data_IF_824157203754
#
_entry.id   IF_824157203754
#
_cell.length_a   1.000
_cell.length_b   1.000
_cell.length_c   1.000
_cell.angle_alpha   90.00
_cell.angle_beta   90.00
_cell.angle_gamma   90.00
#
_symmetry.space_group_name_H-M   'P 1'
#
loop_
_entity.id
_entity.type
_entity.pdbx_description
1 polymer ?
#
# COMPACT_ATOMS: atom_id res chain seq x y z
N UNK A 1 47.68 16.85 39.10
CA UNK A 1 47.49 15.31 37.33
C UNK A 1 45.75 15.76 37.34
N UNK A 2 45.33 16.18 35.91
CA UNK A 2 44.54 16.57 35.26
C UNK A 2 43.06 15.42 35.44
N UNK A 3 42.31 15.69 36.53
CA UNK A 3 41.16 15.14 36.26
C UNK A 3 39.90 15.87 35.17
N UNK A 4 40.39 16.74 34.63
CA UNK A 4 39.53 17.66 33.33
C UNK A 4 39.62 16.63 32.15
N UNK A 5 40.70 15.73 31.55
CA UNK A 5 40.97 15.39 30.79
C UNK A 5 40.33 14.27 30.59
N UNK A 6 39.54 13.45 31.46
CA UNK A 6 39.20 11.90 31.75
C UNK A 6 37.75 12.18 31.40
N UNK A 7 36.72 13.30 31.75
CA UNK A 7 35.65 13.70 31.77
C UNK A 7 34.80 14.03 30.05
N UNK A 8 36.33 15.07 29.49
CA UNK A 8 36.40 15.41 28.35
C UNK A 8 36.33 13.85 27.00
N UNK A 9 36.71 13.13 27.46
CA UNK A 9 36.86 11.92 26.92
C UNK A 9 36.16 10.95 27.19
N UNK A 10 35.59 10.73 28.05
CA UNK A 10 33.82 9.50 28.26
C UNK A 10 32.51 10.67 27.51
N UNK A 11 32.68 11.50 27.65
CA UNK A 11 31.63 12.53 27.00
C UNK A 11 31.61 12.44 25.23
N UNK A 12 32.71 12.36 24.80
CA UNK A 12 33.00 12.43 23.45
C UNK A 12 32.83 10.79 23.08
N UNK A 13 32.68 9.90 23.49
CA UNK A 13 32.20 8.20 23.16
C UNK A 13 30.56 8.02 23.43
N UNK A 14 30.00 8.73 24.51
CA UNK A 14 29.01 9.00 24.38
C UNK A 14 28.11 9.89 23.50
N UNK A 15 28.62 10.74 22.45
CA UNK A 15 28.79 11.60 21.19
C UNK A 15 28.65 10.74 20.15
N UNK A 16 29.64 9.99 20.22
CA UNK A 16 29.89 9.16 19.03
C UNK A 16 29.46 8.20 19.05
N UNK A 17 28.76 7.15 20.18
CA UNK A 17 27.19 6.20 20.27
C UNK A 17 26.49 6.60 19.75
N UNK A 18 26.10 7.49 19.97
CA UNK A 18 24.83 8.71 19.17
C UNK A 18 24.78 8.89 17.70
N UNK A 19 25.84 8.57 17.24
CA UNK A 19 25.49 8.79 15.43
C UNK A 19 25.42 7.46 14.87
N UNK A 20 25.80 6.79 15.74
CA UNK A 20 25.77 5.32 15.22
C UNK A 20 23.91 4.44 14.80
N UNK A 21 22.61 5.13 15.82
CA UNK A 21 21.16 5.01 15.03
C UNK A 21 20.79 6.06 14.48
N UNK A 22 21.21 5.93 12.72
CA UNK A 22 20.67 6.62 12.10
C UNK A 22 20.88 6.82 10.45
N UNK A 23 21.18 4.90 10.39
CA UNK A 23 20.76 4.65 9.20
C UNK A 23 18.92 4.23 8.88
N UNK A 24 18.27 5.60 9.18
CA UNK A 24 16.81 5.37 8.20
C UNK A 24 17.33 4.59 6.67
N UNK A 25 17.14 3.22 7.11
CA UNK A 25 17.27 2.10 5.76
C UNK A 25 15.96 2.69 5.16
N UNK A 26 15.93 3.99 4.38
CA UNK A 26 15.02 4.09 3.02
C UNK A 26 15.26 3.26 2.46
N UNK A 27 14.54 2.09 2.64
CA UNK A 27 13.80 0.58 1.94
C UNK A 27 13.80 1.10 0.79
N UNK A 28 15.06 0.67 -0.25
CA UNK A 28 15.39 1.36 -1.60
C UNK A 28 13.65 0.65 -2.58
N UNK A 29 12.94 1.49 -3.35
CA UNK A 29 12.25 0.79 -4.04
C UNK A 29 13.25 -0.58 -5.04
N UNK A 30 12.04 -0.80 -5.04
CA UNK A 30 12.98 -2.45 -6.12
C UNK A 30 12.82 -1.66 -7.51
N UNK A 31 14.30 -2.21 -8.18
CA UNK A 31 14.72 -2.13 -9.61
C UNK A 31 13.45 -2.56 -10.40
N UNK A 32 12.98 -1.79 -11.62
CA UNK A 32 11.92 -2.10 -11.94
C UNK A 32 12.33 -2.74 -13.10
N UNK A 33 11.90 -3.75 -13.87
CA UNK A 33 11.95 -4.45 -15.01
C UNK A 33 12.05 -4.33 -16.37
N UNK A 34 12.97 -4.99 -17.09
CA UNK A 34 12.41 -4.65 -18.27
C UNK A 34 10.49 -5.22 -18.83
N UNK A 35 10.19 -4.15 -19.52
CA UNK A 35 8.96 -4.17 -19.36
C UNK A 35 8.00 -3.18 -18.45
N UNK A 36 8.55 -2.63 -17.87
CA UNK A 36 7.77 -1.71 -16.72
C UNK A 36 6.53 -0.29 -17.61
N UNK A 37 7.46 0.46 -18.57
CA UNK A 37 7.15 0.88 -19.34
C UNK A 37 5.98 0.91 -19.71
N UNK A 38 5.98 -0.75 -21.14
CA UNK A 38 5.13 -1.14 -21.49
C UNK A 38 3.71 -1.42 -20.37
N UNK A 39 4.40 -1.96 -19.31
CA UNK A 39 2.85 -2.61 -18.16
C UNK A 39 2.54 -1.18 -18.15
N UNK A 40 3.07 0.05 -17.90
CA UNK A 40 2.98 1.24 -17.24
C UNK A 40 1.45 1.77 -18.42
N UNK A 41 2.23 1.66 -19.60
CA UNK A 41 1.44 2.43 -20.60
C UNK A 41 0.25 1.56 -21.11
N UNK A 42 -0.25 -0.11 -20.83
CA UNK A 42 -1.42 -0.86 -20.56
C UNK A 42 -2.26 -0.40 -19.67
N UNK A 43 -1.99 0.18 -18.60
CA UNK A 43 -2.94 0.90 -17.63
C UNK A 43 -3.46 2.23 -18.13
N UNK A 44 -3.19 3.04 -19.57
CA UNK A 44 -3.47 4.15 -20.03
C UNK A 44 -4.63 3.54 -21.14
N UNK A 45 -5.64 2.93 -20.69
CA UNK A 45 -6.39 2.78 -21.55
C UNK A 45 -7.49 3.68 -21.90
N UNK A 46 -7.74 4.30 -21.23
CA UNK A 46 -9.18 5.03 -21.16
C UNK A 46 -8.42 6.26 -20.64
N UNK A 47 -7.68 7.17 -22.32
CA UNK A 47 -7.62 8.09 -22.09
C UNK A 47 -8.60 9.31 -22.19
N UNK A 48 -9.19 10.34 -21.72
CA UNK A 48 -10.01 11.16 -21.60
C UNK A 48 -11.69 10.98 -20.97
N UNK A 49 -11.61 9.81 -20.38
CA UNK A 49 -12.67 9.54 -19.49
C UNK A 49 -12.03 9.23 -17.26
N UNK A 50 -11.11 9.60 -17.32
CA UNK A 50 -10.31 9.65 -16.17
C UNK A 50 -11.26 10.65 -15.43
N UNK A 51 -11.76 10.22 -14.27
CA UNK A 51 -12.86 11.87 -13.72
C UNK A 51 -11.76 13.10 -13.57
N UNK A 52 -12.44 14.18 -13.54
CA UNK A 52 -11.58 15.26 -13.22
C UNK A 52 -11.90 15.80 -11.91
N UNK A 53 -11.88 14.32 -11.10
CA UNK A 53 -11.63 14.45 -9.69
C UNK A 53 -9.81 14.39 -9.71
N UNK A 54 -9.10 15.64 -9.31
CA UNK A 54 -7.45 14.90 -9.46
C UNK A 54 -6.82 15.35 -10.24
N UNK A 55 -7.20 15.25 -10.79
CA UNK A 55 -6.46 15.66 -12.45
C UNK A 55 -6.16 14.30 -13.22
N UNK A 56 -6.98 13.39 -13.02
CA UNK A 56 -6.92 11.77 -14.04
C UNK A 56 -6.56 12.12 -15.39
N UNK A 57 -5.25 11.59 -15.73
CA UNK A 57 -4.97 11.89 -17.19
C UNK A 57 -5.40 10.70 -17.87
N UNK A 58 -5.06 9.86 -17.39
CA UNK A 58 -5.72 8.57 -18.07
C UNK A 58 -6.19 7.69 -17.45
N UNK A 59 -7.19 6.63 -17.47
CA UNK A 59 -6.96 5.33 -16.41
C UNK A 59 -7.44 3.68 -17.12
N UNK A 60 -7.13 2.57 -16.05
CA UNK A 60 -7.20 1.25 -17.01
C UNK A 60 -8.41 0.45 -17.07
N UNK A 61 -8.89 -0.11 -18.01
CA UNK A 61 -9.91 -1.13 -17.31
C UNK A 61 -9.58 -1.77 -16.02
N UNK A 62 -10.86 -2.03 -15.77
CA UNK A 62 -10.92 -3.01 -14.62
C UNK A 62 -9.82 -3.96 -14.23
N UNK A 63 -8.79 -4.03 -13.41
CA UNK A 63 -8.10 -4.85 -13.37
C UNK A 63 -8.23 -5.74 -11.57
N UNK A 64 -8.00 -7.18 -11.75
CA UNK A 64 -7.78 -7.42 -10.12
C UNK A 64 -6.50 -7.50 -9.39
N UNK A 65 -6.07 -7.69 -8.40
CA UNK A 65 -4.83 -7.61 -8.18
C UNK A 65 -4.97 -9.06 -6.79
N UNK A 66 -3.72 -9.74 -7.50
CA UNK A 66 -3.64 -11.01 -6.41
C UNK A 66 -2.15 -11.14 -5.93
N UNK A 67 -2.05 -11.21 -4.36
CA UNK A 67 -0.34 -11.61 -4.00
C UNK A 67 -0.09 -12.79 -4.70
N UNK A 68 1.55 -12.58 -4.72
CA UNK A 68 1.96 -13.34 -5.53
C UNK A 68 3.08 -14.12 -4.21
N UNK A 69 3.71 -13.57 -3.91
CA UNK A 69 4.76 -14.55 -3.08
C UNK A 69 4.01 -14.52 -1.20
N UNK A 70 2.77 -14.76 -1.11
CA UNK A 70 1.98 -15.10 0.12
C UNK A 70 1.29 -16.14 -0.02
N UNK A 71 1.02 -16.58 1.76
CA UNK A 71 0.11 -17.55 1.59
C UNK A 71 -1.29 -17.60 0.95
N UNK A 72 -1.18 -16.26 0.84
CA UNK A 72 -2.89 -15.70 0.09
C UNK A 72 -2.85 -15.78 -1.34
N UNK A 73 -1.84 -16.25 -2.35
CA UNK A 73 -1.61 -16.51 -3.07
C UNK A 73 -2.68 -16.95 -4.20
N UNK A 74 -3.11 -16.23 -5.02
CA UNK A 74 -4.27 -16.95 -5.85
C UNK A 74 -5.71 -15.80 -5.69
N UNK A 75 -5.49 -15.28 -4.12
CA UNK A 75 -6.52 -14.62 -3.53
C UNK A 75 -6.52 -13.19 -4.17
N UNK A 76 -7.54 -12.47 -3.92
CA UNK A 76 -8.23 -10.65 -4.75
C UNK A 76 -8.04 -9.87 -3.52
N UNK A 77 -7.29 -8.31 -3.78
CA UNK A 77 -7.32 -7.46 -2.99
C UNK A 77 -8.75 -7.49 -3.26
N UNK A 78 -9.74 -7.07 -1.83
CA UNK A 78 -11.08 -6.55 -1.88
C UNK A 78 -11.75 -5.78 -1.31
N UNK A 79 -13.19 -5.91 -0.66
CA UNK A 79 -14.02 -5.30 0.60
C UNK A 79 -14.72 -6.36 1.30
N UNK A 80 -13.90 -6.42 2.68
CA UNK A 80 -14.78 -7.26 3.50
C UNK A 80 -16.65 -6.46 3.56
N UNK A 81 -17.92 -7.42 3.68
CA UNK A 81 -18.96 -6.97 4.26
C UNK A 81 -19.59 -6.44 5.59
N UNK A 82 -17.83 -6.85 6.15
CA UNK A 82 -17.78 -6.62 7.82
C UNK A 82 -17.39 -4.83 7.66
N UNK A 83 -17.32 -4.41 6.51
CA UNK A 83 -16.42 -2.98 6.69
C UNK A 83 -17.13 -1.96 7.83
N UNK A 84 -15.70 -1.61 8.59
CA UNK A 84 -16.59 -0.36 9.21
C UNK A 84 -16.50 0.82 9.47
N UNK A 85 -17.78 2.22 8.96
CA UNK A 85 -17.30 3.28 8.72
C UNK A 85 -16.57 4.53 9.76
N UNK A 86 -15.87 5.22 9.01
CA UNK A 86 -15.31 5.76 9.69
C UNK A 86 -15.04 7.58 9.07
N UNK A 87 -14.55 8.12 9.30
CA UNK A 87 -13.81 9.26 9.04
C UNK A 87 -12.82 9.85 8.57
N UNK A 88 -12.02 10.37 7.57
CA UNK A 88 -10.57 10.92 7.40
C UNK A 88 -10.31 12.13 6.87
N UNK A 89 -10.29 13.33 7.52
CA UNK A 89 -10.07 14.28 6.90
C UNK A 89 -11.17 14.75 6.41
N UNK A 90 -12.37 14.44 7.17
CA UNK A 90 -13.62 15.40 6.36
C UNK A 90 -14.17 13.87 5.38
N UNK A 91 -13.40 12.96 4.66
CA UNK A 91 -13.73 12.35 4.02
C UNK A 91 -14.75 11.07 4.74
N UNK A 92 -15.81 10.25 4.05
CA UNK A 92 -16.10 9.39 4.43
C UNK A 92 -15.23 8.28 3.80
N UNK A 93 -15.05 7.74 4.99
CA UNK A 93 -13.47 5.80 4.74
C UNK A 93 -14.17 4.76 5.40
N UNK A 94 -13.79 3.85 5.21
CA UNK A 94 -14.03 2.18 5.46
C UNK A 94 -12.82 1.58 5.49
N UNK A 95 -13.05 0.88 7.06
CA UNK A 95 -11.73 0.15 7.44
C UNK A 95 -12.25 -0.95 7.11
N UNK A 96 -12.20 -1.88 5.42
CA UNK A 96 -12.47 -2.95 4.85
C UNK A 96 -11.85 -3.38 4.07
N UNK A 97 -10.68 -2.64 3.51
CA UNK A 97 -10.07 -3.74 3.06
C UNK A 97 -9.49 -4.89 3.32
N UNK A 98 -9.58 -6.07 2.13
CA UNK A 98 -9.42 -7.12 2.69
C UNK A 98 -8.81 -8.33 1.53
N UNK A 99 -8.40 -9.52 1.32
CA UNK A 99 -8.37 -10.22 0.79
C UNK A 99 -9.05 -11.16 0.52
N UNK A 100 -9.66 -11.52 -0.37
CA UNK A 100 -10.95 -13.03 -0.93
C UNK A 100 -10.31 -13.95 -1.54
N UNK A 101 -10.80 -15.08 -1.63
CA UNK A 101 -10.45 -16.46 -1.75
C UNK A 101 -10.98 -16.60 -3.11
N UNK A 102 -12.45 -15.62 -3.43
CA UNK A 102 -13.06 -15.83 -4.97
C UNK A 102 -12.91 -14.29 -5.39
N UNK A 103 -12.87 -13.96 -6.49
CA UNK A 103 -13.10 -12.47 -7.21
C UNK A 103 -14.44 -12.37 -7.12
N UNK A 104 -15.16 -10.96 -7.16
CA UNK A 104 -16.35 -10.46 -6.95
C UNK A 104 -16.40 -8.63 -7.73
N UNK A 105 -17.29 -8.67 -7.83
CA UNK A 105 -17.32 -6.91 -8.09
C UNK A 105 -16.41 -5.93 -7.24
N UNK A 106 -16.29 -6.48 -5.99
CA UNK A 106 -15.52 -5.44 -4.78
C UNK A 106 -14.19 -5.65 -5.01
N UNK A 107 -13.54 -6.97 -5.70
CA UNK A 107 -12.34 -7.11 -6.12
C UNK A 107 -11.81 -6.98 -7.14
N UNK A 108 -12.73 -5.53 -7.75
CA UNK A 108 -11.75 -4.54 -9.44
C UNK A 108 -12.22 -3.51 -9.30
N UNK A 109 -10.82 -3.36 -9.62
CA UNK A 109 -9.57 -2.19 -9.39
C UNK A 109 -9.35 -1.13 -10.49
N UNK A 110 -9.62 0.10 -10.28
CA UNK A 110 -9.00 0.90 -11.50
C UNK A 110 -7.79 1.50 -10.93
N UNK A 111 -7.00 1.28 -12.00
CA UNK A 111 -5.59 2.85 -11.97
C UNK A 111 -6.00 4.54 -12.60
N UNK A 112 -5.84 4.87 -11.80
CA UNK A 112 -5.76 6.30 -12.37
C UNK A 112 -4.69 7.32 -12.65
N UNK A 113 -3.71 7.22 -13.89
CA UNK A 113 -2.66 8.09 -13.73
C UNK A 113 -2.82 9.39 -13.27
N UNK A 114 -2.57 10.01 -12.39
CA UNK A 114 -2.15 11.62 -12.17
C UNK A 114 -0.97 12.38 -12.33
N UNK A 115 -0.79 13.64 -11.84
CA UNK A 115 0.11 14.34 -12.09
C UNK A 115 1.17 13.93 -10.61
N UNK A 116 0.92 13.04 -9.64
CA UNK A 116 1.45 12.49 -8.44
C UNK A 116 1.69 11.09 -8.26
N UNK A 117 1.64 10.32 -9.26
CA UNK A 117 1.25 8.80 -9.12
C UNK A 117 0.52 8.12 -9.67
N UNK A 118 -0.16 7.22 -8.86
CA UNK A 118 -1.55 6.42 -9.42
C UNK A 118 -2.38 6.79 -7.80
N UNK A 119 -3.81 6.89 -8.45
CA UNK A 119 -4.63 6.41 -7.76
C UNK A 119 -5.16 5.04 -7.76
N UNK A 120 -5.50 4.39 -7.08
CA UNK A 120 -6.45 2.92 -6.91
C UNK A 120 -7.72 3.10 -6.44
N UNK A 121 -8.51 2.62 -7.64
CA UNK A 121 -9.89 3.35 -7.13
C UNK A 121 -10.75 1.86 -7.46
N UNK A 122 -11.59 1.67 -6.43
CA UNK A 122 -12.54 0.38 -7.02
C UNK A 122 -13.51 0.96 -8.40
N UNK A 123 -14.06 -0.09 -9.08
CA UNK A 123 -14.23 -0.19 -9.97
C UNK A 123 -15.42 -0.60 -10.83
N UNK A 124 -16.07 -1.67 -9.49
CA UNK A 124 -17.55 -2.06 -9.37
C UNK A 124 -17.83 -2.44 -8.28
N UNK A 125 -19.21 -3.12 -7.79
CA UNK A 125 -19.80 -3.06 -6.62
C UNK A 125 -20.16 -1.57 -5.77
N UNK A 126 -20.63 -1.90 -4.64
CA UNK A 126 -21.51 -1.12 -3.50
C UNK A 126 -20.62 0.39 -3.44
N UNK A 127 -19.26 -0.38 -3.42
CA UNK A 127 -17.92 0.83 -3.07
C UNK A 127 -17.62 1.42 -4.78
N UNK A 128 -17.87 1.30 -5.65
CA UNK A 128 -17.97 1.56 -7.11
C UNK A 128 -17.17 3.19 -6.45
N UNK A 129 -16.24 3.82 -7.22
CA UNK A 129 -15.88 4.92 -7.47
C UNK A 129 -14.83 5.90 -6.03
N UNK A 130 -14.66 4.59 -4.88
CA UNK A 130 -13.90 5.14 -4.19
C UNK A 130 -12.38 4.30 -3.94
N UNK A 131 -11.66 5.10 -3.32
CA UNK A 131 -10.06 5.04 -3.46
C UNK A 131 -9.63 4.57 -1.98
N UNK A 132 -8.34 3.56 -2.50
CA UNK A 132 -7.36 3.00 -1.52
C UNK A 132 -6.32 4.29 -1.14
N UNK A 133 -6.63 4.54 0.78
CA UNK A 133 -6.07 5.51 0.60
C UNK A 133 -5.04 5.33 1.94
N UNK A 134 -3.98 5.84 2.65
CA UNK A 134 -3.44 5.75 3.99
C UNK A 134 -3.80 6.69 4.90
N UNK A 135 -3.91 6.35 5.94
CA UNK A 135 -4.65 7.27 7.16
C UNK A 135 -3.06 7.47 8.05
N UNK A 136 -2.57 8.45 7.88
CA UNK A 136 -1.78 8.89 8.79
C UNK A 136 -1.42 8.84 10.34
N UNK A 137 -2.80 8.62 10.86
CA UNK A 137 -3.05 8.30 12.48
C UNK A 137 -3.12 7.13 12.76
N UNK A 138 -2.77 5.65 11.95
CA UNK A 138 -2.88 4.73 12.20
C UNK A 138 -1.71 4.77 12.95
N UNK A 139 -1.53 3.64 14.18
CA UNK A 139 -0.27 3.52 14.58
C UNK A 139 0.86 2.25 14.35
N UNK A 140 2.26 2.50 13.48
CA UNK A 140 2.80 1.41 13.44
C UNK A 140 3.28 0.37 14.45
N UNK A 141 3.78 -0.83 14.47
CA UNK A 141 3.76 -1.62 15.19
C UNK A 141 4.80 -2.68 14.56
N UNK A 142 6.08 -3.32 15.21
CA UNK A 142 6.34 -4.43 14.63
C UNK A 142 5.76 -5.82 14.44
N UNK A 143 6.10 -6.26 13.01
CA UNK A 143 5.81 -7.79 12.69
C UNK A 143 7.01 -8.24 12.32
N UNK A 144 7.92 -8.97 14.27
CA UNK A 144 8.77 -9.87 14.05
C UNK A 144 9.83 -9.20 14.32
N UNK A 145 11.15 -9.29 14.45
CA UNK A 145 12.22 -8.30 14.91
C UNK A 145 12.57 -7.20 14.12
N UNK A 146 12.59 -7.41 12.64
CA UNK A 146 13.43 -6.50 11.79
C UNK A 146 12.22 -5.79 10.56
N UNK A 147 11.10 -5.82 10.97
CA UNK A 147 10.08 -5.15 9.95
C UNK A 147 8.99 -4.58 10.64
N UNK A 148 8.65 -3.05 10.37
CA UNK A 148 7.64 -2.47 11.03
C UNK A 148 6.56 -2.43 10.08
N UNK A 149 4.91 -2.64 10.85
CA UNK A 149 3.96 -2.36 9.40
C UNK A 149 2.93 -1.44 10.46
N UNK A 150 2.03 -1.31 9.28
CA UNK A 150 0.77 -0.25 9.61
C UNK A 150 -0.45 -0.38 9.72
N UNK A 151 -1.45 -0.71 9.82
CA UNK A 151 -2.86 -0.99 9.19
C UNK A 151 -3.47 0.18 9.06
N UNK A 152 -2.83 0.84 8.01
CA UNK A 152 -3.25 2.25 7.72
C UNK A 152 -3.90 2.34 6.03
N UNK A 153 -3.84 1.48 5.79
CA UNK A 153 -5.43 1.38 4.80
C UNK A 153 -6.81 1.52 4.64
N UNK A 154 -7.47 2.67 3.84
CA UNK A 154 -8.58 2.70 4.33
C UNK A 154 -9.28 2.92 3.00
N UNK A 155 -10.43 2.58 2.37
CA UNK A 155 -11.10 2.88 1.33
C UNK A 155 -12.18 4.43 1.59
N UNK A 156 -11.55 5.03 1.15
CA UNK A 156 -12.21 6.12 0.93
C UNK A 156 -13.38 6.79 -0.08
N UNK A 157 -14.29 7.18 0.37
CA UNK A 157 -15.68 7.82 -1.18
C UNK A 157 -14.82 8.92 -1.71
N UNK A 158 -13.66 9.87 -1.69
CA UNK A 158 -13.45 10.93 -2.32
C UNK A 158 -11.67 10.92 -1.53
N UNK A 159 -10.88 11.00 -3.08
CA UNK A 159 -9.57 10.78 -2.70
C UNK A 159 -8.61 11.71 -1.69
N UNK A 160 -8.26 11.33 -1.31
CA UNK A 160 -7.49 12.64 -0.13
C UNK A 160 -5.73 12.63 -0.60
N UNK A 161 -5.34 13.49 0.24
CA UNK A 161 -3.61 13.52 -0.46
C UNK A 161 -3.01 12.55 -0.20
N UNK A 162 -3.61 11.66 0.46
CA UNK A 162 -2.86 10.08 0.95
C UNK A 162 -3.38 9.06 0.26
N UNK A 163 -3.95 9.48 -1.51
CA UNK A 163 -4.26 8.47 -2.02
C UNK A 163 -3.32 8.35 -3.28
N UNK A 164 -2.10 8.59 -3.33
CA UNK A 164 -1.02 8.28 -4.80
C UNK A 164 -0.37 7.44 -4.02
N UNK A 165 0.29 6.18 -5.78
CA UNK A 165 0.57 5.34 -5.29
C UNK A 165 1.69 5.31 -6.35
N UNK A 166 2.78 5.07 -6.02
CA UNK A 166 3.85 5.20 -6.92
C UNK A 166 3.87 3.35 -6.86
N UNK A 167 3.46 2.94 -8.89
CA UNK A 167 3.80 1.64 -9.26
C UNK A 167 5.31 1.18 -9.87
N UNK A 168 5.59 0.37 -9.56
CA UNK A 168 6.78 -0.53 -9.64
C UNK A 168 7.01 -1.74 -10.14
N UNK A 169 6.64 -2.22 -11.71
CA UNK A 169 6.65 -3.44 -12.34
C UNK A 169 8.11 -4.22 -12.03
N UNK A 170 8.16 -5.01 -10.66
CA UNK A 170 9.39 -5.64 -10.01
C UNK A 170 9.46 -7.46 -10.82
N UNK A 171 10.40 -7.80 -10.39
CA UNK A 171 10.25 -9.37 -11.01
C UNK A 171 9.43 -10.24 -10.58
N UNK A 172 9.05 -10.30 -9.29
CA UNK A 172 7.83 -11.26 -8.76
C UNK A 172 6.61 -10.18 -8.86
N UNK A 173 6.46 -9.02 -9.57
CA UNK A 173 5.10 -8.29 -9.66
C UNK A 173 5.21 -7.28 -9.36
N UNK A 174 3.90 -6.49 -9.41
CA UNK A 174 3.47 -4.73 -9.47
C UNK A 174 3.92 -4.40 -7.86
N UNK A 175 4.81 -3.69 -7.68
CA UNK A 175 4.44 -2.83 -6.15
C UNK A 175 4.35 -1.64 -6.26
N UNK A 176 3.53 -1.39 -4.89
CA UNK A 176 2.96 -0.37 -4.92
C UNK A 176 3.63 0.62 -3.34
N UNK A 177 4.14 1.84 -4.07
CA UNK A 177 5.03 2.65 -2.69
C UNK A 177 3.88 3.63 -2.52
N UNK A 178 3.38 4.03 -1.26
CA UNK A 178 3.09 5.21 -0.69
C UNK A 178 4.12 6.35 -1.22
N UNK A 179 3.56 7.82 -1.59
CA UNK A 179 4.04 8.80 -2.22
C UNK A 179 4.25 10.03 -1.58
N UNK A 180 2.78 9.58 -0.36
CA UNK A 180 2.95 11.24 0.69
C UNK A 180 2.51 10.59 2.09
N UNK A 181 2.24 11.36 2.88
CA UNK A 181 1.84 11.51 4.13
C UNK A 181 3.21 11.00 5.21
N UNK A 182 2.60 10.29 6.28
CA UNK A 182 3.77 9.60 7.35
C UNK A 182 4.22 8.56 6.84
N UNK A 183 3.64 7.56 5.79
CA UNK A 183 3.70 6.65 5.37
C UNK A 183 4.65 6.37 3.89
N UNK A 184 5.44 8.05 3.49
CA UNK A 184 6.08 7.97 2.22
C UNK A 184 7.01 7.15 2.17
N UNK A 185 7.43 6.40 1.11
CA UNK A 185 7.92 5.56 1.05
C UNK A 185 8.01 3.62 1.25
N UNK A 186 6.55 3.66 2.19
CA UNK A 186 5.98 2.10 2.82
C UNK A 186 5.52 1.60 1.68
N UNK A 187 5.38 0.17 1.47
CA UNK A 187 4.74 -0.54 0.42
C UNK A 187 3.32 -1.14 1.11
N UNK A 188 2.49 -1.48 -0.16
CA UNK A 188 1.27 -2.15 0.38
C UNK A 188 2.41 -3.64 0.79
N UNK A 189 1.31 -4.15 1.82
CA UNK A 189 1.71 -5.39 2.51
C UNK A 189 0.56 -6.32 2.89
N UNK A 190 0.55 -7.29 1.86
CA UNK A 190 -0.82 -8.49 2.05
C UNK A 190 -0.50 -9.71 2.55
N UNK A 191 1.05 -10.16 3.32
CA UNK A 191 1.82 -10.70 3.70
C UNK A 191 1.28 -11.86 4.69
N UNK A 192 0.94 -10.77 5.78
CA UNK A 192 1.23 -11.56 6.94
C UNK A 192 -0.08 -12.53 7.41
N UNK A 193 -0.31 -13.04 8.95
CA UNK A 193 -0.48 -14.16 9.42
C UNK A 193 -1.67 -14.31 9.78
N UNK A 194 -2.87 -13.05 9.29
CA UNK A 194 -4.03 -12.79 9.69
C UNK A 194 -5.04 -14.36 9.46
N UNK A 195 -5.38 -15.65 10.64
CA UNK A 195 -6.67 -16.42 10.34
C UNK A 195 -7.56 -15.61 8.93
N UNK A 196 -7.89 -16.68 8.02
CA UNK A 196 -8.84 -16.56 7.41
C UNK A 196 -10.25 -16.51 8.25
N UNK A 197 -11.57 -16.04 7.62
CA UNK A 197 -12.80 -16.30 8.33
C UNK A 197 -13.69 -16.58 7.14
N UNK A 198 -14.43 -17.40 6.99
CA UNK A 198 -16.19 -17.42 6.13
C UNK A 198 -16.54 -15.99 6.04
N UNK A 199 -17.12 -15.55 4.81
CA UNK A 199 -17.86 -14.37 4.87
C UNK A 199 -18.42 -14.22 3.40
N UNK A 200 -19.77 -14.42 3.42
CA UNK A 200 -20.56 -14.43 1.87
C UNK A 200 -20.17 -15.24 1.06
N UNK A 201 -20.29 -16.83 1.76
CA UNK A 201 -19.87 -17.77 0.94
C UNK A 201 -18.20 -18.28 0.64
N UNK A 202 -17.33 -17.13 0.76
CA UNK A 202 -15.84 -17.41 0.55
C UNK A 202 -14.90 -17.14 1.54
N UNK A 203 -13.93 -17.58 1.76
CA UNK A 203 -12.88 -17.36 2.74
C UNK A 203 -12.04 -15.74 2.48
N UNK A 204 -12.11 -15.27 3.77
CA UNK A 204 -11.56 -13.73 3.78
C UNK A 204 -10.29 -13.36 4.93
N UNK A 205 -9.72 -12.72 4.69
CA UNK A 205 -8.37 -12.26 5.65
C UNK A 205 -8.19 -10.76 5.77
N UNK A 206 -8.25 -9.97 6.43
CA UNK A 206 -8.25 -8.59 6.88
C UNK A 206 -6.97 -7.91 7.04
N UNK A 207 -5.74 -9.24 6.57
CA UNK A 207 -4.51 -8.45 6.47
C UNK A 207 -3.77 -7.34 5.38
N UNK A 208 -4.08 -6.83 5.97
CA UNK A 208 -3.93 -4.84 5.11
C UNK A 208 -2.93 -4.40 5.62
N UNK A 209 -2.03 -4.38 5.28
CA UNK A 209 -1.08 -3.31 5.85
C UNK A 209 -0.10 -2.30 4.87
N UNK A 210 0.48 -1.46 5.46
CA UNK A 210 1.22 -0.80 4.65
C UNK A 210 2.91 -1.47 5.50
N UNK A 211 3.90 -1.80 4.55
CA UNK A 211 5.42 -2.33 5.32
C UNK A 211 6.08 -0.82 5.28
N UNK A 212 7.08 -0.94 6.50
CA UNK A 212 8.27 0.12 5.72
C UNK A 212 9.24 -0.51 5.17
N UNK A 213 9.48 -1.34 4.50
CA UNK A 213 9.98 -1.83 3.15
C UNK A 213 9.16 -3.12 2.18
N UNK A 214 10.04 -3.42 1.17
CA UNK A 214 9.30 -4.73 0.67
C UNK A 214 9.58 -6.13 1.08
N UNK A 215 8.44 -6.45 1.25
CA UNK A 215 8.12 -7.83 1.86
C UNK A 215 7.59 -8.97 0.96
N UNK A 216 7.53 -10.17 0.98
CA UNK A 216 6.84 -11.08 0.14
C UNK A 216 5.33 -10.60 -0.14
N UNK A 217 4.67 -10.32 1.27
CA UNK A 217 3.79 -9.53 0.91
C UNK A 217 3.45 -8.51 0.01
N UNK A 218 4.60 -8.16 -0.27
CA UNK A 218 3.86 -6.43 -1.17
C UNK A 218 3.98 -6.65 -2.71
N UNK A 219 4.28 -7.67 -3.48
CA UNK A 219 4.26 -8.26 -4.61
C UNK A 219 2.56 -8.53 -5.27
N UNK A 220 2.29 -7.82 -6.46
CA UNK A 220 0.80 -8.25 -6.80
C UNK A 220 0.91 -8.36 -8.47
N UNK A 221 0.18 -9.45 -8.95
CA UNK A 221 -0.23 -10.01 -10.21
C UNK A 221 -1.35 -9.06 -10.24
N UNK A 222 -1.36 -8.31 -11.39
CA UNK A 222 -2.57 -7.86 -12.10
C UNK A 222 -2.83 -7.88 -13.01
N UNK A 223 -4.25 -8.41 -12.92
CA UNK A 223 -5.19 -9.18 -14.42
C UNK A 223 -6.20 -8.24 -14.58
N UNK A 224 -7.02 -8.03 -15.94
CA UNK A 224 -7.94 -7.80 -15.97
C UNK A 224 -9.24 -8.58 -15.52
N UNK A 225 -10.60 -7.67 -15.43
CA UNK A 225 -11.22 -8.37 -15.01
C UNK A 225 -11.71 -8.89 -16.10
N UNK A 226 -11.90 -10.66 -15.79
CA UNK A 226 -12.63 -11.52 -16.90
C UNK A 226 -14.53 -11.01 -16.66
#
# INVERSE_FOLDING_TARGET
MSKDTTMKRTLLYLLAALVATGTNSIAQSPTAVEGHDAFIKSLQELKRKASKELGGKSASRPRTLSPVVSRFKGWFIDITVKAKPGKLDGADVIEGISLASQSRDTSAWQFVETKKGYLVRAAAGKYKGWYIVSDDRAKPRPEGPNLTVAPALRLAKSATKNAHWKLTLAKMGLVLEATSGKYKGWYWDFGGNDPSHKESGREVAVNVLLAEKVVAGSYFAVKPVK
#
